data_IF_690991985475
#
_entry.id   IF_690991985475
#
_cell.length_a   1.000
_cell.length_b   1.000
_cell.length_c   1.000
_cell.angle_alpha   90.00
_cell.angle_beta   90.00
_cell.angle_gamma   90.00
#
_symmetry.space_group_name_H-M   'P 1'
#
loop_
_entity.id
_entity.type
_entity.pdbx_description
1 polymer ?
#
# COMPACT_ATOMS: atom_id res chain seq x y z
N UNK A 1 -0.33 -4.60 20.25
CA UNK A 1 -0.52 -5.37 18.55
C UNK A 1 -1.91 -4.09 18.49
N UNK A 2 -1.46 -3.65 17.24
CA UNK A 2 -2.41 -2.57 16.46
C UNK A 2 -3.35 -3.44 15.93
N UNK A 3 -4.82 -3.08 16.21
CA UNK A 3 -5.96 -3.41 15.67
C UNK A 3 -5.81 -4.07 14.36
N UNK A 4 -5.86 -5.23 14.23
CA UNK A 4 -5.97 -6.24 12.66
C UNK A 4 -8.35 -6.35 12.47
N UNK A 5 -8.47 -5.55 11.68
CA UNK A 5 -9.67 -5.69 11.60
C UNK A 5 -10.11 -6.46 10.50
N UNK A 6 -10.21 -7.84 11.10
CA UNK A 6 -10.58 -9.07 10.31
C UNK A 6 -12.03 -8.59 9.50
N UNK A 7 -11.98 -8.76 8.38
CA UNK A 7 -13.33 -8.56 7.77
C UNK A 7 -14.19 -10.02 7.91
N UNK A 8 -14.12 -10.84 8.63
CA UNK A 8 -15.70 -12.07 9.19
C UNK A 8 -15.51 -11.75 10.45
N UNK A 9 -16.98 -11.25 10.53
CA UNK A 9 -17.82 -11.01 11.92
C UNK A 9 -19.24 -11.37 11.76
N UNK A 10 -19.32 -12.93 11.07
CA UNK A 10 -20.93 -13.34 11.10
C UNK A 10 -20.87 -15.08 11.27
N UNK A 11 -21.35 -15.47 11.98
CA UNK A 11 -21.40 -17.17 12.18
C UNK A 11 -21.94 -17.74 11.00
N UNK A 12 -22.30 -16.91 10.41
CA UNK A 12 -23.41 -17.74 8.50
C UNK A 12 -22.00 -17.87 7.63
N UNK A 13 -20.46 -18.25 8.24
CA UNK A 13 -19.83 -17.91 7.21
C UNK A 13 -19.30 -18.58 5.94
N UNK A 14 -20.09 -17.72 4.85
CA UNK A 14 -20.32 -17.84 3.16
C UNK A 14 -19.05 -16.92 2.64
N UNK A 15 -18.62 -15.93 3.67
CA UNK A 15 -16.86 -15.19 3.39
C UNK A 15 -15.98 -16.45 3.83
N UNK A 16 -14.96 -16.42 3.86
CA UNK A 16 -13.24 -16.07 4.09
C UNK A 16 -12.67 -15.56 4.63
N UNK A 17 -11.87 -15.54 5.67
CA UNK A 17 -11.41 -14.33 6.45
C UNK A 17 -9.83 -14.56 5.51
N UNK A 18 -9.72 -13.03 5.44
CA UNK A 18 -8.74 -12.12 4.68
C UNK A 18 -8.07 -11.45 5.33
N UNK A 19 -7.13 -10.95 5.49
CA UNK A 19 -6.36 -9.34 5.99
C UNK A 19 -6.55 -8.68 4.95
N UNK A 20 -6.98 -7.19 5.52
CA UNK A 20 -7.02 -6.32 4.48
C UNK A 20 -5.42 -5.93 4.42
N UNK A 21 -5.43 -5.05 2.86
CA UNK A 21 -3.32 -4.81 2.92
C UNK A 21 -3.28 -3.61 3.70
N UNK A 22 -4.32 -2.67 4.23
CA UNK A 22 -4.09 -1.62 5.09
C UNK A 22 -3.65 -1.83 6.62
N UNK A 23 -4.32 -2.76 7.44
CA UNK A 23 -4.20 -3.68 8.18
C UNK A 23 -2.69 -4.30 8.10
N UNK A 24 -2.52 -4.83 7.33
CA UNK A 24 -0.93 -5.51 6.82
C UNK A 24 0.59 -4.42 7.15
N UNK A 25 -0.19 -3.22 6.21
CA UNK A 25 0.63 -2.23 6.17
C UNK A 25 1.07 -1.10 7.30
N UNK A 26 0.04 -1.23 8.04
CA UNK A 26 -0.27 -0.61 9.42
C UNK A 26 0.49 -1.67 10.28
N UNK A 27 0.31 -2.82 10.75
CA UNK A 27 1.58 -3.86 11.38
C UNK A 27 2.64 -3.62 11.00
N UNK A 28 3.30 -4.13 9.50
CA UNK A 28 4.52 -3.85 8.68
C UNK A 28 5.09 -2.75 9.60
N UNK A 29 4.48 -1.44 9.27
CA UNK A 29 4.74 -0.28 10.01
C UNK A 29 5.81 0.07 11.63
N UNK A 30 4.80 -0.85 12.39
CA UNK A 30 4.92 -0.89 13.64
C UNK A 30 5.69 -2.21 14.10
N UNK A 31 5.73 -3.12 13.80
CA UNK A 31 6.47 -4.68 13.72
C UNK A 31 7.79 -4.97 12.78
N UNK A 32 7.72 -4.48 11.69
CA UNK A 32 8.88 -4.46 11.19
C UNK A 32 9.18 -3.02 10.16
N UNK A 33 9.87 -2.03 10.50
CA UNK A 33 9.53 -0.72 10.62
C UNK A 33 10.81 -0.58 9.37
N UNK A 34 11.77 -1.13 9.47
CA UNK A 34 12.77 -1.41 8.03
C UNK A 34 12.85 -2.02 6.46
N UNK A 35 11.78 -2.97 6.64
CA UNK A 35 10.90 -3.68 5.86
C UNK A 35 10.01 -2.88 5.42
N UNK A 36 9.49 -2.16 5.63
CA UNK A 36 8.24 -1.21 5.42
C UNK A 36 8.75 0.12 4.53
N UNK A 37 10.00 0.87 5.51
CA UNK A 37 10.64 1.81 4.90
C UNK A 37 11.33 1.75 3.63
N UNK A 38 11.63 0.26 3.34
CA UNK A 38 12.63 -0.16 2.21
C UNK A 38 11.77 -0.37 1.20
N UNK A 39 10.58 -1.14 1.37
CA UNK A 39 9.62 -1.01 0.38
C UNK A 39 8.81 0.43 0.02
N UNK A 40 9.08 1.07 0.74
CA UNK A 40 8.03 2.07 0.98
C UNK A 40 9.12 3.19 -0.30
N UNK A 41 10.28 3.16 -0.07
CA UNK A 41 11.70 3.49 -1.02
C UNK A 41 11.66 3.25 -2.43
N UNK A 42 10.79 1.69 -2.47
CA UNK A 42 10.87 1.31 -3.86
C UNK A 42 10.08 1.52 -4.89
N UNK A 43 8.38 1.31 -3.67
CA UNK A 43 7.56 1.71 -4.18
C UNK A 43 7.58 3.57 -4.84
N UNK A 44 8.17 4.30 -4.12
CA UNK A 44 8.36 5.50 -4.84
C UNK A 44 9.24 6.37 -6.01
N UNK A 45 9.78 4.80 -6.09
CA UNK A 45 10.79 5.54 -6.93
C UNK A 45 10.11 4.91 -8.61
N UNK A 46 9.54 3.86 -8.15
CA UNK A 46 9.00 3.11 -9.13
C UNK A 46 7.51 3.92 -10.08
N UNK A 47 6.88 4.01 -9.17
CA UNK A 47 5.72 5.08 -9.15
C UNK A 47 5.87 6.18 -9.53
N UNK A 48 7.08 6.83 -9.36
CA UNK A 48 7.75 8.60 -9.23
C UNK A 48 6.71 9.13 -8.17
N UNK A 49 5.90 8.75 -7.31
CA UNK A 49 4.95 9.58 -6.45
C UNK A 49 5.08 8.75 -4.76
N UNK A 50 5.77 9.96 -3.89
CA UNK A 50 4.93 9.66 -2.12
C UNK A 50 3.71 10.00 -1.93
N UNK A 51 2.92 9.34 -1.72
CA UNK A 51 1.61 9.72 -0.97
C UNK A 51 1.86 10.77 -0.15
N UNK A 52 2.91 10.67 0.85
CA UNK A 52 3.12 11.63 1.71
C UNK A 52 2.83 13.37 1.16
N UNK A 53 3.18 13.67 -0.26
CA UNK A 53 3.68 14.55 -0.91
C UNK A 53 2.20 14.86 -1.55
N UNK A 54 1.29 14.00 -1.41
CA UNK A 54 0.26 14.46 -2.24
C UNK A 54 -0.57 14.88 -1.71
N UNK A 55 -1.42 16.42 -2.29
CA UNK A 55 -2.52 17.31 -1.87
C UNK A 55 -3.56 16.52 -1.49
N UNK A 56 -3.51 16.51 -2.31
CA UNK A 56 -5.05 15.77 -2.93
C UNK A 56 -5.65 14.16 -2.04
N UNK A 57 -6.34 14.62 -0.71
CA UNK A 57 -6.39 13.79 0.21
C UNK A 57 -7.25 12.56 -0.14
N UNK A 58 -8.24 12.19 -1.35
CA UNK A 58 -8.71 11.24 -1.80
C UNK A 58 -7.33 10.72 -2.53
N UNK A 59 -6.83 11.01 -3.82
CA UNK A 59 -5.77 10.57 -4.31
C UNK A 59 -4.30 10.41 -3.67
N UNK A 60 -4.42 10.75 -1.90
CA UNK A 60 -3.41 10.25 -1.13
C UNK A 60 -3.61 8.94 -0.33
N UNK A 61 -5.81 8.56 -0.30
CA UNK A 61 -5.24 7.72 -0.07
C UNK A 61 -5.77 6.57 -0.64
N UNK A 62 -5.53 6.51 -1.93
CA UNK A 62 -5.55 5.80 -3.34
C UNK A 62 -4.14 5.49 -3.16
N UNK A 63 -3.66 6.47 -3.09
CA UNK A 63 -2.33 5.64 -3.72
C UNK A 63 -0.98 5.06 -2.49
N UNK A 64 -1.65 5.72 -1.08
CA UNK A 64 -1.58 4.72 0.04
C UNK A 64 -2.09 3.33 -0.02
N UNK A 65 -3.73 3.03 -0.95
CA UNK A 65 -3.58 1.71 -0.67
C UNK A 65 -3.44 0.93 -2.26
N UNK A 66 -2.98 1.62 -2.75
CA UNK A 66 -1.76 1.00 -4.01
C UNK A 66 -0.82 0.63 -3.22
N UNK A 67 0.00 1.29 -2.43
CA UNK A 67 1.45 0.37 -1.62
C UNK A 67 1.10 -0.72 -1.02
N UNK A 68 -0.51 -0.61 -0.22
CA UNK A 68 -0.37 -1.24 0.42
C UNK A 68 -1.08 -2.42 0.09
N UNK A 69 -1.63 -2.68 -0.84
CA UNK A 69 -1.94 -4.26 -2.13
C UNK A 69 -0.39 -4.53 -1.95
N UNK A 70 0.67 -3.81 -2.67
CA UNK A 70 1.75 -3.98 -3.54
C UNK A 70 2.76 -5.10 -1.57
N UNK A 71 2.84 -3.91 -1.08
CA UNK A 71 3.58 -4.59 0.13
C UNK A 71 3.22 -5.67 0.78
N UNK A 72 1.91 -5.77 0.87
CA UNK A 72 1.34 -7.07 1.30
C UNK A 72 1.34 -8.02 0.25
N UNK A 73 1.22 -8.54 -0.90
CA UNK A 73 1.23 -9.22 -1.81
C UNK A 73 2.66 -9.74 -2.88
N UNK A 74 3.27 -8.61 -2.64
CA UNK A 74 4.68 -8.69 -3.83
C UNK A 74 5.64 -8.51 -3.12
N UNK A 75 5.47 -7.80 -1.58
CA UNK A 75 7.29 -8.41 -1.23
C UNK A 75 7.82 -9.01 -0.05
N UNK A 76 8.60 -9.28 -0.55
CA UNK A 76 9.57 -10.03 0.13
C UNK A 76 9.71 -10.00 0.94
N UNK A 77 10.11 -10.44 2.42
CA UNK A 77 11.01 -10.29 3.54
C UNK A 77 11.91 -11.23 3.53
N UNK A 78 12.75 -10.70 3.89
CA UNK A 78 14.28 -11.56 3.53
C UNK A 78 14.15 -11.29 5.14
N UNK A 79 14.73 -12.86 4.99
CA UNK A 79 15.61 -13.56 6.94
C UNK A 79 17.35 -12.46 6.47
N UNK A 80 17.36 -12.06 7.74
CA UNK A 80 18.63 -11.40 8.19
C UNK A 80 19.83 -12.33 8.37
N UNK A 81 20.39 -12.95 7.12
CA UNK A 81 21.35 -13.89 8.09
C UNK A 81 22.86 -13.19 9.30
N UNK A 82 22.37 -13.19 9.87
CA UNK A 82 23.67 -12.80 11.08
C UNK A 82 24.96 -12.76 10.86
N UNK A 83 25.64 -12.59 9.97
CA UNK A 83 27.42 -13.37 9.48
C UNK A 83 28.07 -12.87 10.36
N UNK A 84 27.85 -11.90 11.81
CA UNK A 84 28.73 -11.34 12.50
C UNK A 84 27.94 -11.33 13.56
N UNK A 85 27.93 -12.68 14.30
CA UNK A 85 27.75 -13.17 15.63
C UNK A 85 29.03 -12.80 16.57
N UNK A 86 29.63 -11.85 16.57
CA UNK A 86 30.98 -11.35 17.22
C UNK A 86 31.37 -9.93 17.34
N UNK A 87 30.95 -9.50 18.75
CA UNK A 87 30.95 -7.69 19.27
C UNK A 87 29.17 -7.19 18.77
N UNK A 88 28.27 -7.50 19.83
CA UNK A 88 28.47 -6.09 20.91
C UNK A 88 26.99 -5.92 21.83
N UNK A 89 27.16 -5.73 22.94
CA UNK A 89 26.27 -5.59 23.77
C UNK A 89 25.50 -4.66 23.26
N UNK A 90 24.38 -3.63 23.19
CA UNK A 90 23.67 -2.73 23.85
C UNK A 90 22.29 -3.22 23.34
N UNK A 91 20.97 -2.93 23.75
CA UNK A 91 19.35 -2.84 24.07
C UNK A 91 18.24 -2.92 22.43
N UNK A 92 18.81 -4.34 21.71
CA UNK A 92 18.33 -4.09 20.33
C UNK A 92 17.05 -4.83 20.63
N UNK A 93 15.91 -3.92 19.80
CA UNK A 93 14.61 -4.49 19.54
C UNK A 93 14.57 -6.07 18.87
N UNK A 94 13.36 -7.17 19.48
CA UNK A 94 13.56 -8.25 18.51
C UNK A 94 13.30 -7.77 17.55
N UNK A 95 14.82 -8.05 16.69
CA UNK A 95 14.53 -8.59 15.04
C UNK A 95 14.14 -9.97 15.17
N UNK A 96 13.38 -10.34 13.92
CA UNK A 96 12.64 -12.04 14.48
C UNK A 96 13.68 -12.46 13.75
N UNK A 97 14.91 -13.96 14.61
CA UNK A 97 15.19 -14.49 14.00
C UNK A 97 14.62 -15.79 13.70
N UNK A 98 14.15 -16.06 12.48
CA UNK A 98 13.51 -17.30 12.00
C UNK A 98 14.64 -18.18 12.39
N UNK A 99 13.71 -19.63 12.32
CA UNK A 99 14.77 -20.78 12.79
C UNK A 99 15.96 -21.29 11.47
N UNK A 100 17.03 -21.95 12.09
CA UNK A 100 17.58 -22.66 10.78
C UNK A 100 17.32 -23.51 9.90
N UNK A 101 17.92 -23.50 8.90
CA UNK A 101 17.63 -24.39 7.96
C UNK A 101 18.08 -26.18 8.55
N UNK A 102 18.92 -25.71 9.47
CA UNK A 102 18.79 -27.44 10.45
C UNK A 102 17.65 -27.59 11.10
N UNK A 103 16.63 -26.65 11.89
CA UNK A 103 16.05 -26.81 12.77
C UNK A 103 14.41 -27.13 11.87
N UNK A 104 14.60 -26.87 10.89
CA UNK A 104 13.25 -27.14 9.85
C UNK A 104 13.25 -28.70 9.23
N UNK A 105 14.25 -29.26 9.38
CA UNK A 105 14.22 -30.62 8.33
C UNK A 105 13.33 -31.25 9.94
N UNK A 106 13.10 -31.53 11.23
CA UNK A 106 13.09 -32.02 12.28
C UNK A 106 11.46 -32.05 12.61
N UNK A 107 11.12 -31.66 11.85
CA UNK A 107 9.24 -31.46 12.96
C UNK A 107 7.75 -31.99 11.84
N UNK A 108 8.32 -33.28 11.47
CA UNK A 108 7.09 -33.78 10.78
C UNK A 108 5.25 -33.13 11.48
N UNK A 109 4.75 -32.35 11.34
CA UNK A 109 3.37 -32.13 11.52
C UNK A 109 2.42 -32.14 9.77
N UNK A 110 1.07 -31.64 10.14
CA UNK A 110 0.94 -32.04 8.85
C UNK A 110 0.70 -31.01 8.02
N UNK A 111 1.21 -31.22 7.02
CA UNK A 111 1.65 -30.41 6.01
C UNK A 111 0.83 -29.51 5.07
N UNK A 112 1.06 -28.17 5.13
CA UNK A 112 0.59 -27.61 3.83
C UNK A 112 0.69 -26.03 3.97
N UNK A 113 0.93 -25.53 4.87
CA UNK A 113 0.66 -23.77 5.32
C UNK A 113 1.34 -23.00 6.58
N UNK A 114 2.88 -23.80 6.62
CA UNK A 114 3.71 -23.16 7.57
C UNK A 114 4.44 -22.01 7.00
N UNK A 115 4.76 -21.03 7.34
CA UNK A 115 5.79 -20.08 6.92
C UNK A 115 6.85 -21.00 6.63
N UNK A 116 7.51 -22.32 7.25
CA UNK A 116 8.97 -23.01 7.16
C UNK A 116 8.27 -23.54 5.58
N UNK A 117 7.52 -23.68 4.97
CA UNK A 117 7.05 -24.42 3.57
C UNK A 117 7.30 -23.35 2.55
N UNK A 118 7.68 -22.18 2.64
CA UNK A 118 7.87 -20.98 1.83
C UNK A 118 8.78 -20.58 1.49
N UNK A 119 8.96 -20.60 0.42
CA UNK A 119 10.46 -20.31 -0.19
C UNK A 119 10.76 -19.04 0.31
N UNK A 120 9.70 -18.22 -0.02
CA UNK A 120 9.35 -16.77 0.24
C UNK A 120 8.49 -16.23 0.98
N UNK A 121 8.45 -15.46 2.06
CA UNK A 121 7.53 -15.27 2.88
C UNK A 121 7.20 -13.83 2.32
N UNK A 122 5.82 -13.24 2.31
CA UNK A 122 5.19 -12.20 2.38
C UNK A 122 4.77 -11.72 3.61
N UNK A 123 4.53 -10.36 3.07
CA UNK A 123 4.13 -9.69 4.78
C UNK A 123 2.70 -10.31 4.85
N UNK A 124 1.50 -10.58 4.17
CA UNK A 124 0.43 -11.44 4.21
C UNK A 124 0.73 -12.28 5.22
N UNK A 125 1.77 -13.41 4.81
CA UNK A 125 2.01 -14.91 5.52
C UNK A 125 2.61 -14.50 6.33
N UNK A 126 3.61 -13.32 6.78
CA UNK A 126 3.78 -12.73 7.90
C UNK A 126 2.97 -12.78 9.27
N UNK A 127 2.14 -11.77 8.99
CA UNK A 127 0.82 -11.65 9.78
C UNK A 127 -0.50 -12.21 10.01
N UNK A 128 -0.54 -12.78 8.89
CA UNK A 128 -1.31 -14.28 8.85
C UNK A 128 -0.66 -15.35 9.87
N UNK A 129 0.77 -15.31 9.82
CA UNK A 129 1.11 -17.06 11.19
C UNK A 129 0.83 -16.19 12.03
N UNK A 130 1.16 -14.78 12.54
CA UNK A 130 1.73 -14.28 13.44
C UNK A 130 -0.01 -13.49 14.14
N UNK A 131 -0.94 -13.35 13.94
CA UNK A 131 -2.17 -14.01 14.39
C UNK A 131 -2.59 -15.30 14.97
N UNK A 132 -2.61 -16.39 13.96
CA UNK A 132 -2.77 -17.57 14.31
C UNK A 132 -1.79 -17.77 15.52
N UNK A 133 -0.73 -17.77 15.49
CA UNK A 133 0.35 -18.08 16.69
C UNK A 133 -0.26 -17.39 17.73
N UNK A 134 -0.82 -16.23 17.92
CA UNK A 134 -1.68 -15.57 19.22
C UNK A 134 -2.94 -15.58 19.49
N UNK A 135 -3.50 -16.22 18.57
CA UNK A 135 -4.89 -16.69 18.48
C UNK A 135 -5.86 -16.17 18.07
N UNK A 136 -5.53 -15.16 17.60
CA UNK A 136 -6.38 -14.11 17.06
C UNK A 136 -7.40 -14.65 15.84
N UNK A 137 -6.98 -15.55 15.10
CA UNK A 137 -7.33 -16.34 14.19
C UNK A 137 -7.63 -17.53 14.87
N UNK A 138 -8.35 -18.49 14.43
CA UNK A 138 -8.68 -20.22 14.16
C UNK A 138 -7.86 -20.61 13.12
N UNK A 139 -7.87 -22.36 13.29
CA UNK A 139 -7.41 -23.08 12.09
C UNK A 139 -7.80 -22.63 10.84
N UNK A 140 -9.01 -22.87 10.92
CA UNK A 140 -9.77 -22.37 9.48
C UNK A 140 -9.86 -21.40 8.94
N UNK A 141 -9.95 -20.43 9.75
CA UNK A 141 -9.33 -18.90 9.05
C UNK A 141 -8.13 -18.51 8.76
N UNK A 142 -6.93 -19.33 9.40
CA UNK A 142 -5.67 -19.47 9.05
C UNK A 142 -5.44 -20.42 7.50
N UNK A 143 -6.17 -21.46 7.51
CA UNK A 143 -6.09 -21.94 6.35
C UNK A 143 -6.76 -21.20 4.85
N UNK A 144 -8.05 -20.14 5.15
CA UNK A 144 -8.21 -19.40 3.71
C UNK A 144 -7.68 -18.19 3.73
N UNK A 145 -6.34 -17.92 4.68
CA UNK A 145 -5.39 -16.98 4.52
C UNK A 145 -4.12 -17.77 3.60
N UNK A 146 -3.87 -19.02 3.93
CA UNK A 146 -3.24 -20.02 3.26
C UNK A 146 -3.22 -20.28 1.89
N UNK A 147 -5.08 -20.43 1.45
CA UNK A 147 -4.97 -20.82 0.43
C UNK A 147 -4.72 -19.40 -0.58
N UNK A 148 -5.72 -17.87 -0.07
CA UNK A 148 -5.38 -16.62 -0.45
C UNK A 148 -3.66 -16.48 -0.85
N UNK A 149 -2.93 -16.94 -0.16
CA UNK A 149 -1.51 -16.55 -0.08
C UNK A 149 -0.96 -17.19 -1.41
N UNK A 150 -1.47 -18.61 -1.58
CA UNK A 150 -0.75 -19.65 -2.53
C UNK A 150 -1.23 -19.36 -3.77
N UNK A 151 -2.23 -19.23 -3.81
CA UNK A 151 -3.38 -18.93 -5.22
C UNK A 151 -3.63 -17.11 -5.78
N UNK A 152 -3.38 -16.37 -4.84
CA UNK A 152 -3.28 -15.17 -5.20
C UNK A 152 -2.50 -14.92 -6.32
N UNK A 153 -3.15 -14.00 -7.75
CA UNK A 153 -2.39 -13.17 -8.33
C UNK A 153 -2.69 -11.61 -8.78
N UNK A 154 -2.15 -10.56 -9.39
CA UNK A 154 -2.29 -9.27 -9.89
C UNK A 154 -2.96 -10.08 -11.41
N UNK A 155 -3.58 -9.31 -11.75
CA UNK A 155 -3.61 -9.21 -13.48
C UNK A 155 -4.48 -8.03 -13.39
N UNK A 156 -4.73 -7.50 -15.17
CA UNK A 156 -4.99 -6.62 -15.67
C UNK A 156 -6.80 -7.63 -16.25
N UNK A 157 -7.69 -7.41 -15.72
CA UNK A 157 -9.51 -7.85 -16.03
C UNK A 157 -9.81 -7.13 -17.12
N UNK A 158 -10.80 -7.95 -18.01
CA UNK A 158 -11.71 -7.69 -18.36
C UNK A 158 -13.23 -8.12 -18.31
N UNK A 159 -14.04 -7.40 -17.98
CA UNK A 159 -15.49 -7.79 -17.32
C UNK A 159 -16.43 -8.07 -18.55
N UNK A 160 -16.50 -9.89 -18.75
CA UNK A 160 -17.26 -9.98 -19.86
C UNK A 160 -18.65 -10.25 -19.32
N UNK A 161 -18.94 -10.34 -17.52
CA UNK A 161 -20.50 -10.29 -17.11
C UNK A 161 -20.32 -9.90 -16.16
N UNK A 162 -21.50 -9.13 -15.32
CA UNK A 162 -21.71 -8.97 -14.26
C UNK A 162 -23.22 -9.27 -13.83
N UNK A 163 -23.02 -9.56 -12.66
CA UNK A 163 -24.73 -10.28 -12.29
C UNK A 163 -25.02 -9.50 -10.62
N UNK A 164 -25.82 -8.91 -10.38
CA UNK A 164 -25.94 -8.41 -8.62
C UNK A 164 -26.88 -9.55 -8.38
N UNK A 165 -28.04 -10.34 -8.91
CA UNK A 165 -28.93 -10.80 -9.28
C UNK A 165 -27.97 -12.36 -8.00
N UNK A 166 -27.18 -12.93 -9.11
CA UNK A 166 -26.46 -13.61 -8.45
C UNK A 166 -24.92 -13.56 -7.61
N UNK A 167 -24.71 -12.30 -7.58
CA UNK A 167 -23.16 -11.98 -6.86
C UNK A 167 -22.19 -12.55 -7.78
N UNK A 168 -22.13 -12.38 -9.27
CA UNK A 168 -21.03 -13.17 -9.76
C UNK A 168 -20.83 -11.94 -10.71
N UNK A 169 -19.28 -12.30 -10.95
CA UNK A 169 -18.50 -12.13 -12.44
C UNK A 169 -18.05 -12.68 -12.99
N UNK A 170 -18.09 -12.42 -14.58
CA UNK A 170 -16.68 -13.16 -15.04
C UNK A 170 -15.88 -12.32 -15.84
N UNK A 171 -14.38 -12.61 -15.45
CA UNK A 171 -13.53 -11.69 -15.75
C UNK A 171 -12.48 -12.20 -16.62
N UNK A 172 -12.01 -11.76 -17.88
CA UNK A 172 -11.20 -12.61 -18.47
C UNK A 172 -9.99 -11.87 -18.50
N UNK A 173 -8.96 -12.88 -18.05
CA UNK A 173 -7.60 -12.55 -17.69
C UNK A 173 -6.79 -11.98 -18.85
N UNK A 174 -6.28 -11.01 -19.43
CA UNK A 174 -6.16 -9.84 -20.20
C UNK A 174 -4.28 -10.55 -20.94
N UNK A 175 -3.84 -10.93 -19.99
CA UNK A 175 -2.69 -11.37 -20.16
C UNK A 175 -2.48 -13.21 -20.46
N UNK A 176 -3.24 -14.19 -19.80
CA UNK A 176 -3.63 -15.56 -20.37
C UNK A 176 -4.40 -15.56 -21.17
N UNK A 177 -5.78 -14.79 -20.92
CA UNK A 177 -7.24 -15.34 -22.13
C UNK A 177 -8.12 -15.85 -21.25
N UNK A 178 -7.57 -16.22 -20.02
CA UNK A 178 -8.55 -17.37 -19.00
C UNK A 178 -9.86 -16.64 -18.70
N UNK A 179 -11.24 -17.01 -18.07
CA UNK A 179 -12.04 -16.67 -17.72
C UNK A 179 -11.97 -16.83 -16.67
N UNK A 180 -12.61 -16.27 -15.64
CA UNK A 180 -12.62 -16.49 -14.02
C UNK A 180 -13.98 -16.20 -13.63
N UNK A 181 -14.63 -17.44 -13.04
CA UNK A 181 -16.37 -17.09 -12.48
C UNK A 181 -16.06 -16.75 -11.12
N UNK A 182 -16.19 -15.22 -10.50
CA UNK A 182 -15.36 -14.58 -9.60
C UNK A 182 -17.35 -14.34 -8.74
N UNK A 183 -16.77 -14.36 -7.21
CA UNK A 183 -17.89 -14.47 -6.24
C UNK A 183 -17.63 -12.93 -5.95
N UNK A 184 -18.45 -12.27 -6.00
CA UNK A 184 -18.33 -10.98 -5.31
C UNK A 184 -19.47 -9.54 -5.32
N UNK A 185 -20.02 -9.61 -4.53
CA UNK A 185 -21.14 -8.84 -3.68
C UNK A 185 -21.32 -7.05 -4.50
N UNK A 186 -20.22 -6.45 -3.94
CA UNK A 186 -19.74 -5.22 -3.97
C UNK A 186 -19.32 -5.11 -5.99
N UNK A 187 -18.69 -5.21 -6.36
CA UNK A 187 -18.53 -5.05 -7.75
C UNK A 187 -19.33 -5.56 -8.59
N UNK A 188 -19.98 -6.77 -8.44
CA UNK A 188 -20.77 -7.33 -9.25
C UNK A 188 -21.97 -6.62 -9.61
N UNK A 189 -22.53 -5.60 -8.18
CA UNK A 189 -23.54 -4.65 -7.97
C UNK A 189 -23.18 -3.66 -8.59
N UNK A 190 -21.87 -3.03 -8.31
CA UNK A 190 -21.44 -1.89 -9.15
C UNK A 190 -21.60 -2.50 -10.80
N UNK A 191 -21.25 -3.01 -11.33
CA UNK A 191 -21.41 -3.72 -12.97
C UNK A 191 -22.65 -4.23 -13.36
N UNK A 192 -23.84 -4.34 -12.59
CA UNK A 192 -24.68 -5.15 -12.88
C UNK A 192 -25.48 -4.59 -14.48
N UNK A 193 -25.47 -6.02 -15.30
CA UNK A 193 -26.48 -5.82 -16.24
C UNK A 193 -24.86 -4.59 -17.30
N UNK A 194 -23.79 -4.97 -16.99
CA UNK A 194 -22.60 -4.36 -18.12
C UNK A 194 -21.81 -5.35 -17.99
N UNK A 195 -21.84 -5.17 -19.85
CA UNK A 195 -20.83 -5.76 -20.49
C UNK A 195 -19.52 -4.68 -20.67
N UNK A 196 -18.36 -5.40 -20.80
CA UNK A 196 -17.13 -4.42 -20.80
C UNK A 196 -16.60 -3.53 -19.89
N UNK A 197 -15.68 -2.83 -20.30
CA UNK A 197 -14.68 -2.37 -18.58
C UNK A 197 -13.47 -2.75 -18.41
N UNK A 198 -12.67 -2.70 -17.87
CA UNK A 198 -11.49 -3.32 -17.45
C UNK A 198 -11.22 -2.73 -16.15
N UNK A 199 -10.26 -3.79 -15.01
CA UNK A 199 -10.35 -3.13 -13.93
C UNK A 199 -8.68 -3.67 -14.00
N UNK A 200 -7.82 -3.74 -13.12
CA UNK A 200 -6.51 -4.02 -12.06
C UNK A 200 -6.93 -4.54 -10.70
N UNK A 201 -6.81 -5.94 -10.49
CA UNK A 201 -6.93 -6.37 -9.37
C UNK A 201 -6.65 -7.96 -9.13
N UNK A 202 -6.73 -8.28 -7.27
CA UNK A 202 -5.79 -9.37 -7.50
C UNK A 202 -7.45 -10.48 -7.06
N UNK A 203 -6.97 -12.09 -7.85
CA UNK A 203 -7.90 -12.89 -7.57
C UNK A 203 -6.97 -13.67 -6.51
N UNK A 204 -7.93 -14.55 -6.02
CA UNK A 204 -7.12 -15.54 -5.25
C UNK A 204 -8.55 -16.67 -5.44
N UNK A 205 -8.26 -18.02 -5.12
CA UNK A 205 -9.34 -19.42 -4.76
C UNK A 205 -9.11 -19.40 -3.34
N UNK A 206 -10.09 -19.56 -2.43
CA UNK A 206 -10.40 -19.56 -1.63
C UNK A 206 -11.65 -20.50 -1.02
N UNK A 207 -11.68 -21.76 -0.69
CA UNK A 207 -12.77 -22.55 -0.21
C UNK A 207 -12.96 -23.56 -1.76
N UNK A 208 -12.52 -23.29 -2.68
CA UNK A 208 -12.95 -23.87 -4.31
C UNK A 208 -13.54 -22.37 -4.88
N UNK A 209 -13.12 -21.28 -4.42
CA UNK A 209 -14.07 -20.21 -5.31
C UNK A 209 -13.17 -18.57 -5.32
N UNK A 210 -13.09 -18.51 -6.85
CA UNK A 210 -12.63 -17.02 -6.72
C UNK A 210 -13.09 -15.73 -6.35
N UNK A 211 -12.01 -15.40 -5.90
CA UNK A 211 -12.56 -14.01 -5.32
C UNK A 211 -11.73 -12.83 -5.50
N UNK A 212 -12.36 -11.47 -5.36
CA UNK A 212 -11.61 -10.35 -5.59
C UNK A 212 -10.84 -10.58 -3.59
N UNK A 213 -9.61 -10.69 -3.57
CA UNK A 213 -9.28 -10.27 -2.24
C UNK A 213 -9.18 -9.34 -1.99
N UNK A 214 -9.45 -8.21 -2.57
CA UNK A 214 -9.00 -6.56 -2.01
C UNK A 214 -10.17 -5.79 -3.11
N UNK A 215 -10.61 -5.17 -2.69
CA UNK A 215 -11.02 -3.95 -3.77
C UNK A 215 -10.39 -3.65 -4.92
N UNK A 216 -10.68 -3.67 -6.28
CA UNK A 216 -9.91 -3.43 -7.45
C UNK A 216 -9.47 -1.77 -7.77
N UNK A 217 -8.43 -1.83 -6.96
CA UNK A 217 -7.67 -0.23 -7.21
C UNK A 217 -8.05 0.63 -8.26
N UNK A 218 -8.35 -0.12 -9.57
CA UNK A 218 -8.34 1.03 -10.75
C UNK A 218 -8.97 0.03 -11.98
N UNK A 219 -10.41 0.78 -12.08
CA UNK A 219 -11.33 1.10 -12.56
C UNK A 219 -11.45 1.85 -14.05
N UNK A 220 -11.24 1.34 -15.32
CA UNK A 220 -11.66 1.88 -16.51
C UNK A 220 -13.17 1.78 -16.93
N UNK A 221 -13.38 3.24 -17.02
CA UNK A 221 -14.44 2.81 -17.78
C UNK A 221 -14.66 3.59 -19.25
N UNK A 222 -14.74 3.32 -20.52
CA UNK A 222 -16.73 2.90 -20.75
C UNK A 222 -17.02 1.85 -21.84
N UNK A 223 -17.98 1.36 -22.07
CA UNK A 223 -18.48 -0.11 -22.03
C UNK A 223 -18.13 -1.10 -23.19
N UNK A 224 -18.31 -2.19 -23.26
CA UNK A 224 -18.13 -2.97 -24.60
C UNK A 224 -17.77 -2.30 -26.02
N UNK A 225 -15.93 -2.01 -25.83
CA UNK A 225 -15.55 -1.17 -26.95
C UNK A 225 -14.68 -2.30 -27.39
N UNK A 226 -14.12 -2.75 -28.28
CA UNK A 226 -13.61 -3.75 -29.22
C UNK A 226 -12.23 -3.08 -29.44
N UNK A 227 -12.37 -1.61 -29.69
CA UNK A 227 -10.98 -0.80 -29.99
C UNK A 227 -10.31 -0.63 -28.73
N UNK A 228 -11.12 -0.41 -27.51
CA UNK A 228 -10.48 -0.20 -26.12
C UNK A 228 -10.25 -1.60 -25.54
N UNK A 229 -10.92 -2.69 -25.85
CA UNK A 229 -10.52 -4.52 -25.21
C UNK A 229 -9.40 -5.07 -26.37
N UNK A 230 -9.01 -4.20 -27.68
CA UNK A 230 -7.88 -4.42 -28.41
C UNK A 230 -6.52 -3.81 -27.77
N UNK A 231 -6.74 -2.44 -27.66
CA UNK A 231 -5.58 -1.59 -26.88
C UNK A 231 -5.18 -2.24 -25.55
N UNK A 232 -6.21 -2.25 -24.69
CA UNK A 232 -5.72 -2.96 -23.27
C UNK A 232 -4.91 -4.76 -23.27
N UNK A 233 -5.76 -5.42 -24.55
CA UNK A 233 -5.01 -6.40 -24.89
C UNK A 233 -3.42 -6.35 -25.31
N UNK A 234 -3.08 -5.54 -26.31
CA UNK A 234 -1.88 -5.13 -26.79
C UNK A 234 -1.30 -4.91 -25.61
N UNK A 235 -1.81 -3.69 -24.77
CA UNK A 235 -0.66 -3.36 -23.47
C UNK A 235 -0.60 -4.98 -22.71
N UNK A 236 -1.47 -5.46 -22.40
CA UNK A 236 -0.97 -6.35 -21.51
C UNK A 236 -0.26 -7.81 -22.23
N UNK A 237 -0.23 -7.95 -23.34
CA UNK A 237 0.44 -8.86 -24.00
C UNK A 237 2.09 -8.37 -24.31
N UNK A 238 1.98 -6.99 -24.62
CA UNK A 238 3.55 -6.43 -24.38
C UNK A 238 4.19 -6.72 -23.66
N UNK A 239 3.82 -6.08 -22.26
CA UNK A 239 4.20 -6.48 -20.79
C UNK A 239 3.76 -7.21 -20.51
N UNK A 240 4.40 -7.78 -19.48
CA UNK A 240 4.04 -8.99 -18.41
C UNK A 240 4.28 -8.40 -17.30
N UNK A 241 3.25 -6.73 -17.11
CA UNK A 241 4.10 -5.98 -16.04
C UNK A 241 3.18 -7.27 -14.16
N UNK A 242 4.69 -6.99 -13.78
CA UNK A 242 4.20 -7.11 -12.19
C UNK A 242 2.97 -5.82 -11.76
N UNK A 243 2.35 -6.32 -10.35
CA UNK A 243 1.53 -4.96 -9.62
C UNK A 243 2.17 -3.60 -9.95
N UNK A 244 3.12 -3.52 -9.38
CA UNK A 244 4.18 -2.01 -9.60
C UNK A 244 4.26 -1.87 -11.11
N UNK A 245 4.28 -2.24 -11.98
CA UNK A 245 4.78 -2.10 -13.09
C UNK A 245 3.31 -1.52 -13.76
N UNK A 246 2.14 -2.48 -13.26
CA UNK A 246 0.95 -2.48 -13.98
C UNK A 246 0.27 -0.90 -13.47
N UNK A 247 1.12 -0.48 -11.99
CA UNK A 247 0.75 0.71 -11.25
C UNK A 247 1.40 1.94 -11.62
N UNK A 248 2.51 2.06 -11.95
CA UNK A 248 3.83 2.45 -12.98
C UNK A 248 2.87 3.19 -13.63
N UNK A 249 2.52 2.29 -14.86
CA UNK A 249 1.74 2.67 -16.20
C UNK A 249 0.49 2.97 -16.02
N UNK A 250 -0.29 2.67 -15.20
CA UNK A 250 -1.92 3.46 -15.35
C UNK A 250 -2.01 4.58 -14.58
N UNK A 251 -1.44 4.64 -13.77
CA UNK A 251 -1.59 6.13 -12.62
C UNK A 251 -1.12 7.42 -13.15
N UNK A 252 -0.12 7.19 -14.25
CA UNK A 252 -0.04 8.45 -15.07
C UNK A 252 -1.53 8.83 -15.63
N UNK A 253 -1.79 7.79 -16.23
CA UNK A 253 -3.30 8.14 -16.81
C UNK A 253 -4.51 9.12 -16.60
N UNK A 254 -4.07 9.05 -14.85
CA UNK A 254 -5.04 9.92 -14.09
C UNK A 254 -4.85 11.13 -13.76
N UNK A 255 -5.92 12.23 -14.76
CA UNK A 255 -5.83 13.58 -14.36
C UNK A 255 -5.25 14.15 -12.73
N UNK A 256 -5.95 13.45 -11.93
CA UNK A 256 -5.10 13.85 -10.92
C UNK A 256 -3.93 13.63 -10.69
N UNK A 257 -3.58 12.68 -10.74
CA UNK A 257 -1.63 12.22 -10.75
C UNK A 257 -0.91 13.77 -11.83
N UNK A 258 -1.57 13.90 -13.14
CA UNK A 258 -1.11 14.93 -13.87
C UNK A 258 -0.76 16.13 -12.98
N UNK A 259 -2.01 16.75 -12.39
CA UNK A 259 -2.33 17.84 -11.69
C UNK A 259 -1.23 17.57 -10.34
N UNK A 260 -1.14 16.74 -9.46
CA UNK A 260 -0.05 16.36 -8.81
C UNK A 260 1.50 16.83 -8.99
N UNK A 261 1.76 15.96 -10.27
CA UNK A 261 3.14 15.76 -10.74
C UNK A 261 2.94 17.93 -11.33
N UNK A 262 2.56 18.10 -12.05
CA UNK A 262 2.55 19.41 -12.56
C UNK A 262 2.91 20.59 -11.65
N UNK A 263 1.93 20.55 -10.34
CA UNK A 263 2.50 21.25 -9.18
C UNK A 263 3.54 21.16 -8.42
N UNK A 264 4.20 19.91 -8.27
CA UNK A 264 5.36 19.35 -7.87
C UNK A 264 6.36 20.19 -8.99
N UNK A 265 6.36 19.96 -9.77
CA UNK A 265 7.32 20.92 -11.41
C UNK A 265 7.28 22.66 -10.74
N UNK A 266 5.69 22.70 -10.44
CA UNK A 266 5.92 24.18 -10.47
C UNK A 266 6.66 24.74 -8.88
N UNK A 267 6.53 24.30 -8.07
CA UNK A 267 6.88 24.35 -6.75
C UNK A 267 8.34 24.29 -6.96
N UNK A 268 8.78 23.50 -7.13
CA UNK A 268 10.53 23.44 -7.61
C UNK A 268 11.45 24.12 -8.53
N UNK A 269 10.66 24.33 -9.65
CA UNK A 269 11.24 25.97 -10.34
C UNK A 269 11.33 27.38 -9.47
N UNK A 270 10.19 27.27 -8.54
CA UNK A 270 10.20 28.48 -7.71
C UNK A 270 11.18 28.43 -6.60
N UNK A 271 11.77 27.33 -6.19
CA UNK A 271 12.89 27.18 -4.92
C UNK A 271 14.50 27.28 -5.99
N UNK A 272 14.31 26.87 -7.05
CA UNK A 272 15.42 27.06 -7.96
C UNK A 272 15.78 28.27 -8.12
N UNK A 273 14.95 29.31 -8.94
CA UNK A 273 14.69 30.52 -9.06
C UNK A 273 15.03 31.92 -7.80
N UNK A 274 15.02 31.12 -6.71
CA UNK A 274 15.10 32.06 -5.69
C UNK A 274 16.48 32.72 -5.43
N UNK A 275 17.54 31.88 -5.80
CA UNK A 275 18.88 31.65 -5.39
C UNK A 275 19.71 32.67 -6.55
N UNK A 276 19.44 33.67 -6.56
CA UNK A 276 19.99 34.65 -7.54
C UNK A 276 20.58 35.85 -7.16
N UNK A 277 21.55 36.22 -6.45
CA UNK A 277 22.46 37.72 -6.49
C UNK A 277 21.83 38.77 -5.65
N UNK A 278 22.08 38.44 -4.78
CA UNK A 278 22.60 39.90 -3.93
C UNK A 278 24.03 40.42 -3.96
N UNK A 279 24.16 40.84 -4.44
CA UNK A 279 25.64 41.60 -4.62
C UNK A 279 25.92 43.19 -5.00
N UNK A 280 26.42 43.82 -4.57
CA UNK A 280 27.13 45.23 -5.15
C UNK A 280 26.05 46.52 -5.59
N UNK A 281 26.91 47.72 -5.70
CA UNK A 281 27.07 48.35 -4.84
C UNK A 281 27.01 50.17 -5.17
N UNK A 282 26.76 50.84 -4.29
CA UNK A 282 26.12 52.45 -4.51
C UNK A 282 25.61 52.68 -4.33
N UNK A 283 25.54 54.15 -3.10
CA UNK A 283 25.94 54.84 -2.43
C UNK A 283 25.42 56.00 -2.55
N UNK A 284 25.25 56.69 -0.86
CA UNK A 284 24.75 58.19 -1.06
C UNK A 284 23.68 58.26 0.26
N UNK A 285 23.89 58.58 1.34
CA UNK A 285 23.75 59.57 2.44
C UNK A 285 22.10 59.56 2.44
N UNK A 286 21.37 59.68 3.62
CA UNK A 286 21.23 60.61 5.02
C UNK A 286 20.50 60.22 5.86
N UNK A 287 21.06 60.29 7.58
CA UNK A 287 20.34 61.06 8.25
C UNK A 287 19.71 60.36 9.18
N UNK A 288 20.01 60.08 10.53
CA UNK A 288 18.77 60.19 11.26
C UNK A 288 17.65 58.62 11.77
N UNK A 289 17.87 58.77 12.86
CA UNK A 289 17.21 57.52 14.14
C UNK A 289 17.37 56.44 14.71
N UNK A 290 18.72 56.32 15.19
CA UNK A 290 18.32 55.23 16.77
C UNK A 290 19.33 55.31 17.75
N UNK A 291 18.75 56.55 18.60
CA UNK A 291 18.82 57.04 19.47
C UNK A 291 17.63 57.75 20.17
N UNK A 292 16.82 56.80 20.67
CA UNK A 292 16.08 57.15 22.04
C UNK A 292 14.42 56.37 22.05
N UNK A 293 14.45 56.35 23.16
CA UNK A 293 13.22 54.97 23.75
C UNK A 293 13.88 53.68 24.33
N UNK A 294 14.90 54.06 24.86
CA UNK A 294 15.17 52.52 26.25
C UNK A 294 14.39 53.49 27.00
N UNK A 295 13.84 53.08 28.07
CA UNK A 295 13.42 53.70 29.20
C UNK A 295 12.15 53.70 29.27
N UNK A 296 11.08 52.99 29.86
CA UNK A 296 10.14 53.09 30.12
C UNK A 296 9.56 51.74 30.64
N UNK A 297 9.98 50.62 32.26
CA UNK A 297 9.14 50.24 32.96
C UNK A 297 10.18 50.06 34.52
N UNK A 298 10.15 50.90 35.02
CA UNK A 298 10.35 51.06 36.24
C UNK A 298 9.66 52.24 37.18
N UNK A 299 8.94 51.86 38.34
CA UNK A 299 8.30 52.07 39.49
C UNK A 299 6.84 51.90 39.57
N UNK A 300 7.31 50.20 40.42
CA UNK A 300 6.48 50.36 41.68
C UNK A 300 6.64 51.12 42.71
N UNK A 301 5.38 51.88 43.29
CA UNK A 301 5.04 51.82 44.75
C UNK A 301 5.34 52.51 45.48
N UNK A 302 5.17 53.57 45.78
CA UNK A 302 5.50 54.69 47.50
C UNK A 302 4.57 54.82 47.58
N UNK A 303 4.08 54.09 49.14
CA UNK A 303 3.34 54.38 50.25
C UNK A 303 2.50 55.72 50.19
N UNK A 304 1.56 55.11 50.57
CA UNK A 304 0.35 56.49 51.29
C UNK A 304 -0.04 55.99 53.01
N UNK A 305 0.51 56.91 53.97
CA UNK A 305 0.53 56.43 55.35
C UNK A 305 0.02 57.67 55.91
N UNK A 306 -1.54 57.64 56.27
CA UNK A 306 -2.03 58.13 57.40
C UNK A 306 -2.36 60.39 56.84
N UNK A 307 -3.59 60.50 57.32
CA UNK A 307 -4.29 61.16 58.39
C UNK A 307 -5.41 60.49 58.03
#
# INVERSE_FOLDING_TARGET
>A
MAQVNLECRDRDNTNPTILYPGDVANVMREMQPEAYREARRTFVKEVGIDPRNVRDANFRGFTNYLFSEWLTYDVRLVAVEDDDADDAMDDEVPTYKGPTYEEIVAREGPSGCTLEDKVAITPFDWVASRAHDNGLVDDDQFRDMCEVSDTNFASWFWIRKASAGSQLLVLEDMEEGTEYQVTDSATSARYDGTAGGSLVGRLAKVRDQWRLIAPPPMVIREPNDQQEYNRVNMLAQLMLPDYLQMVAMLLPMSPVYQDEIAARHASGRRNANGGGRGSNHGGGSSSNRRQQRRNLNNRGNRRNRGK
#
